data_IF_883700261936
#
_entry.id   IF_883700261936
#
_cell.length_a   1.000
_cell.length_b   1.000
_cell.length_c   1.000
_cell.angle_alpha   90.00
_cell.angle_beta   90.00
_cell.angle_gamma   90.00
#
_symmetry.space_group_name_H-M   'P 1'
#
loop_
_entity.id
_entity.type
_entity.pdbx_description
1 polymer ?
#
# COMPACT_ATOMS: atom_id res chain seq x y z
N UNK A 1 16.40 3.37 -24.45
CA UNK A 1 15.81 4.68 -23.35
C UNK A 1 16.01 4.10 -22.04
N UNK A 2 16.12 5.03 -21.10
CA UNK A 2 15.76 5.12 -19.61
C UNK A 2 14.86 4.62 -19.14
N UNK A 3 14.29 4.16 -18.42
CA UNK A 3 12.73 3.51 -17.91
C UNK A 3 12.23 4.44 -16.84
N UNK A 4 11.18 4.86 -16.59
CA UNK A 4 10.86 4.94 -15.26
C UNK A 4 10.33 4.26 -14.23
N UNK A 5 11.16 4.32 -13.29
CA UNK A 5 11.07 3.81 -12.23
C UNK A 5 9.83 3.82 -11.21
N UNK A 6 8.83 2.97 -11.22
CA UNK A 6 7.73 3.11 -9.68
C UNK A 6 8.47 2.61 -8.82
N UNK A 7 7.95 3.67 -7.60
CA UNK A 7 8.11 3.24 -6.13
C UNK A 7 7.05 3.37 -5.32
N UNK A 8 6.56 1.61 -5.41
CA UNK A 8 5.11 1.54 -4.54
C UNK A 8 5.71 0.73 -3.09
N UNK A 9 4.06 0.56 -3.07
CA UNK A 9 4.04 -0.94 -1.60
C UNK A 9 3.86 -2.06 -2.32
N UNK A 10 4.10 -2.55 -3.57
CA UNK A 10 3.79 -3.67 -4.00
C UNK A 10 4.15 -4.90 -2.92
N UNK A 11 4.82 -5.19 -2.12
CA UNK A 11 5.19 -6.28 -1.64
C UNK A 11 4.27 -6.46 0.04
N UNK A 12 3.52 -5.42 0.19
CA UNK A 12 2.41 -5.38 1.38
C UNK A 12 1.24 -6.59 0.55
N UNK A 13 0.93 -7.40 1.55
CA UNK A 13 -0.50 -8.71 1.62
C UNK A 13 -1.38 -8.11 1.40
N UNK A 14 -1.77 -6.66 0.81
CA UNK A 14 -3.59 -5.85 0.65
C UNK A 14 -3.47 -5.90 -0.47
N UNK A 15 -4.84 -6.18 -0.71
CA UNK A 15 -5.06 -6.29 -2.16
C UNK A 15 -5.53 -4.61 -2.93
N UNK A 16 -5.61 -3.71 -1.88
CA UNK A 16 -5.76 -2.32 -2.43
C UNK A 16 -4.31 -1.90 -2.91
N UNK A 17 -2.74 -2.08 -2.01
CA UNK A 17 -1.83 -1.80 -2.18
C UNK A 17 -1.16 -2.77 -3.35
N UNK A 18 -1.67 -3.83 -3.58
CA UNK A 18 -1.16 -4.98 -4.48
C UNK A 18 -2.11 -4.50 -6.36
N UNK A 19 -2.93 -4.00 -5.94
CA UNK A 19 -4.09 -3.72 -7.21
C UNK A 19 -3.68 -2.25 -7.59
N UNK A 20 -2.87 -1.36 -6.93
CA UNK A 20 -2.69 0.20 -6.84
C UNK A 20 -1.18 0.08 -7.44
N UNK A 21 -0.58 -0.50 -7.09
CA UNK A 21 0.57 -0.80 -7.50
C UNK A 21 0.87 -1.57 -9.17
N UNK A 22 0.36 -2.71 -9.65
CA UNK A 22 -0.19 -2.99 -10.69
C UNK A 22 -1.38 -2.20 -12.05
N UNK A 23 -2.12 -1.15 -11.02
CA UNK A 23 -2.58 -0.39 -11.98
C UNK A 23 -1.62 0.55 -12.91
N UNK A 24 -0.42 1.29 -11.68
CA UNK A 24 0.11 2.24 -11.87
C UNK A 24 1.12 1.92 -13.17
N UNK A 25 1.53 0.26 -12.51
CA UNK A 25 2.13 0.05 -13.97
C UNK A 25 1.58 -0.06 -15.78
N UNK A 26 1.08 -0.82 -15.01
CA UNK A 26 -0.28 -0.58 -16.57
C UNK A 26 -0.77 0.50 -16.84
N UNK A 27 -0.93 1.35 -16.26
CA UNK A 27 -1.12 3.38 -16.96
C UNK A 27 -0.09 3.79 -17.52
N UNK A 28 1.22 3.30 -17.52
CA UNK A 28 2.44 4.12 -17.68
C UNK A 28 2.66 2.77 -18.88
N UNK A 29 2.19 1.56 -19.33
CA UNK A 29 2.49 1.24 -20.46
C UNK A 29 1.24 1.62 -21.72
N UNK A 30 0.19 2.28 -20.64
CA UNK A 30 -0.71 2.75 -22.02
C UNK A 30 0.04 3.90 -22.27
N UNK A 31 0.42 4.60 -21.76
CA UNK A 31 1.33 5.56 -21.96
C UNK A 31 2.55 5.79 -22.60
N UNK A 32 3.02 4.31 -23.18
CA UNK A 32 4.37 3.85 -23.75
C UNK A 32 5.28 4.25 -23.20
N UNK A 33 5.53 4.07 -22.15
CA UNK A 33 6.58 4.47 -20.68
C UNK A 33 7.39 3.11 -20.66
N UNK A 34 8.50 2.46 -21.15
CA UNK A 34 8.36 1.36 -20.60
C UNK A 34 9.01 1.89 -18.55
N UNK A 35 8.78 1.44 -17.80
CA UNK A 35 8.88 1.03 -16.86
C UNK A 35 9.36 -0.30 -16.21
N UNK A 36 9.53 -0.24 -14.85
CA UNK A 36 9.59 -1.15 -13.65
C UNK A 36 9.29 -0.68 -12.29
N UNK A 37 8.97 -1.42 -11.73
CA UNK A 37 8.56 -1.33 -10.14
C UNK A 37 10.47 -1.50 -9.66
N UNK A 38 10.96 -0.62 -8.30
CA UNK A 38 12.14 -1.05 -7.78
C UNK A 38 11.80 -2.22 -6.88
N UNK A 39 12.65 -3.13 -6.96
CA UNK A 39 12.89 -4.41 -5.88
C UNK A 39 13.40 -3.75 -5.02
N UNK A 40 12.74 -3.84 -3.51
CA UNK A 40 14.14 -3.45 -2.57
C UNK A 40 13.59 -4.40 -1.29
N UNK A 41 14.05 -5.65 -1.82
CA UNK A 41 14.39 -6.55 -1.30
C UNK A 41 15.40 -6.69 -0.45
N UNK A 42 16.52 -6.22 -1.16
CA UNK A 42 17.88 -5.55 -0.96
C UNK A 42 18.22 -4.85 0.65
N UNK A 43 17.42 -3.97 0.50
CA UNK A 43 17.23 -2.53 1.50
C UNK A 43 16.06 -2.26 2.15
N UNK A 44 15.21 -3.45 2.12
CA UNK A 44 13.91 -3.60 3.03
C UNK A 44 14.35 -3.43 4.54
N UNK A 45 15.27 -3.89 4.77
CA UNK A 45 15.56 -3.88 6.60
C UNK A 45 16.09 -2.73 6.93
N UNK A 46 16.54 -1.39 5.99
CA UNK A 46 16.97 0.14 6.40
C UNK A 46 15.54 0.49 6.62
N UNK A 47 14.44 0.23 5.57
CA UNK A 47 12.93 0.62 5.85
C UNK A 47 12.20 0.41 7.29
N UNK A 48 12.45 -1.06 7.43
CA UNK A 48 11.93 -1.25 8.32
C UNK A 48 12.48 -0.62 9.63
N UNK A 49 13.82 -0.68 9.77
CA UNK A 49 14.55 -0.25 10.93
C UNK A 49 14.44 1.47 11.17
N UNK A 50 13.67 2.38 10.02
CA UNK A 50 13.75 3.00 10.16
C UNK A 50 12.50 3.68 10.78
N UNK A 51 11.49 2.64 10.66
CA UNK A 51 10.10 2.27 11.30
C UNK A 51 9.94 1.92 12.54
N UNK A 52 11.13 0.90 13.20
CA UNK A 52 11.08 0.66 14.53
C UNK A 52 11.30 1.57 15.28
N UNK A 53 12.54 2.48 14.65
CA UNK A 53 13.02 3.69 15.64
C UNK A 53 12.72 4.98 15.51
N UNK A 54 11.41 5.05 14.41
CA UNK A 54 10.35 5.64 14.57
C UNK A 54 9.14 5.50 15.67
N UNK A 55 9.21 4.72 15.17
CA UNK A 55 7.57 3.96 16.51
C UNK A 55 8.37 4.16 18.16
N UNK A 56 9.74 3.80 17.81
CA UNK A 56 10.01 3.69 19.36
C UNK A 56 10.18 4.91 19.79
N UNK A 57 10.19 5.87 19.11
CA UNK A 57 10.65 7.53 19.82
C UNK A 57 8.90 8.06 20.16
N UNK A 58 7.98 7.71 19.21
CA UNK A 58 6.69 8.12 19.57
C UNK A 58 6.11 7.32 20.28
N UNK A 59 6.62 6.10 21.07
CA UNK A 59 5.85 5.01 22.01
C UNK A 59 6.03 5.59 23.33
N UNK A 60 7.42 6.51 23.35
CA UNK A 60 7.54 7.27 24.60
C UNK A 60 6.59 7.99 24.77
N UNK A 61 5.27 8.46 24.26
CA UNK A 61 4.01 9.23 24.48
C UNK A 61 2.82 7.61 24.96
N UNK A 62 2.92 8.19 26.44
CA UNK A 62 1.39 6.75 26.85
C UNK A 62 0.41 6.38 25.94
N UNK A 63 -0.18 7.07 24.92
CA UNK A 63 -1.19 6.23 24.51
C UNK A 63 -1.12 5.31 22.93
N UNK A 64 -0.29 5.78 22.34
CA UNK A 64 0.10 4.71 21.58
C UNK A 64 0.94 3.35 21.90
N UNK A 65 1.27 3.22 23.57
CA UNK A 65 2.04 1.77 23.97
C UNK A 65 0.43 1.19 24.15
N UNK A 66 -0.40 1.54 24.60
CA UNK A 66 -1.38 0.85 24.92
C UNK A 66 -1.62 0.10 23.68
N UNK A 67 -2.21 0.64 22.88
CA UNK A 67 -2.17 -0.08 21.75
C UNK A 67 -1.74 -1.05 20.78
N UNK A 68 -0.58 -0.78 20.72
CA UNK A 68 0.66 -1.95 20.51
C UNK A 68 0.47 -2.93 21.75
N UNK A 69 0.46 -2.80 22.66
CA UNK A 69 0.15 -3.96 23.67
C UNK A 69 -0.59 -5.01 23.10
N UNK A 70 -2.11 -4.02 22.81
CA UNK A 70 -3.04 -4.75 22.81
C UNK A 70 -3.34 -5.84 21.53
N UNK A 71 -1.91 -5.12 20.32
CA UNK A 71 -2.18 -5.69 19.25
C UNK A 71 -1.35 -6.71 18.94
N UNK A 72 0.31 -6.52 20.18
CA UNK A 72 1.09 -7.85 20.49
C UNK A 72 0.22 -9.11 20.78
N UNK A 73 -0.62 -8.52 21.66
CA UNK A 73 -1.55 -9.91 22.48
C UNK A 73 -2.42 -10.41 21.78
N UNK A 74 -2.77 -10.04 20.39
CA UNK A 74 -3.65 -10.09 19.84
C UNK A 74 -2.82 -11.39 18.82
N UNK A 75 -1.80 -10.35 18.47
CA UNK A 75 -1.04 -11.41 17.44
C UNK A 75 -0.17 -13.22 18.03
N UNK A 76 -0.12 -12.93 19.82
CA UNK A 76 0.38 -13.94 20.56
C UNK A 76 -0.71 -15.12 20.47
N UNK A 77 -2.22 -14.29 20.42
CA UNK A 77 -3.63 -15.28 20.72
C UNK A 77 -3.41 -15.84 19.33
N UNK A 78 -3.33 -15.68 18.47
CA UNK A 78 -3.97 -15.80 16.89
C UNK A 78 -2.62 -16.83 16.64
N UNK A 79 -1.39 -16.97 17.32
CA UNK A 79 -0.18 -17.76 17.17
C UNK A 79 -0.39 -19.11 17.78
N UNK A 80 -1.09 -19.14 18.76
CA UNK A 80 -1.44 -20.07 19.57
C UNK A 80 -3.00 -20.62 20.07
N UNK A 81 -3.77 -20.42 18.78
CA UNK A 81 -5.12 -20.60 18.66
C UNK A 81 -4.94 -21.69 17.84
N UNK A 82 -5.75 -23.27 18.46
CA UNK A 82 -5.77 -24.22 17.20
C UNK A 82 -6.90 -24.00 16.18
N UNK A 83 -6.78 -22.53 15.45
CA UNK A 83 -7.65 -22.87 14.11
C UNK A 83 -6.67 -22.69 13.07
N UNK A 84 -7.44 -22.73 11.76
CA UNK A 84 -6.89 -22.88 10.86
C UNK A 84 -6.69 -21.65 9.75
N UNK A 85 -6.37 -20.73 10.91
CA UNK A 85 -6.10 -19.35 10.55
C UNK A 85 -4.66 -19.60 10.41
N UNK A 86 -3.52 -19.76 10.70
CA UNK A 86 -2.30 -20.26 10.21
C UNK A 86 -2.32 -20.53 8.79
N UNK A 87 -3.13 -21.20 8.45
CA UNK A 87 -3.32 -22.30 7.17
C UNK A 87 -3.84 -21.38 6.03
N UNK A 88 -4.91 -20.92 6.83
CA UNK A 88 -5.35 -20.07 5.66
C UNK A 88 -4.65 -18.67 5.42
N UNK A 89 -3.79 -18.12 6.38
CA UNK A 89 -2.95 -16.86 6.71
C UNK A 89 -1.65 -17.10 5.34
N UNK A 90 -1.43 -18.61 5.14
CA UNK A 90 -0.55 -18.93 4.48
C UNK A 90 -0.49 -19.22 2.83
N UNK A 91 -1.85 -19.92 2.56
CA UNK A 91 -2.99 -19.94 1.53
C UNK A 91 -2.86 -17.99 1.02
N UNK A 92 -3.77 -17.50 1.83
CA UNK A 92 -3.40 -15.80 1.40
C UNK A 92 -2.27 -15.04 1.00
N UNK A 93 -0.70 -15.41 2.03
CA UNK A 93 0.26 -14.73 1.78
C UNK A 93 0.83 -16.27 -0.04
N UNK A 94 0.70 -16.75 0.09
CA UNK A 94 1.16 -17.57 -0.87
C UNK A 94 0.30 -16.99 -2.11
N UNK A 95 -0.75 -16.50 -2.10
CA UNK A 95 -1.40 -15.84 -3.64
C UNK A 95 -1.01 -14.73 -3.63
N UNK A 96 -0.90 -14.02 -2.50
CA UNK A 96 -0.03 -12.26 -3.00
C UNK A 96 1.32 -12.61 -3.45
N UNK A 97 2.03 -13.52 -2.87
CA UNK A 97 3.63 -13.43 -3.62
C UNK A 97 3.22 -14.21 -5.37
N UNK A 98 2.56 -15.17 -5.11
CA UNK A 98 1.68 -15.49 -7.02
C UNK A 98 1.41 -14.13 -7.77
N UNK A 99 0.57 -13.28 -7.46
CA UNK A 99 -0.01 -12.64 -7.76
C UNK A 99 1.66 -11.46 -8.39
N UNK A 100 2.23 -10.94 -7.14
CA UNK A 100 3.45 -10.35 -7.63
C UNK A 100 4.63 -10.84 -8.82
N UNK A 101 4.93 -11.77 -8.27
CA UNK A 101 5.51 -13.12 -9.54
C UNK A 101 5.67 -13.14 -10.74
N UNK A 102 3.82 -12.99 -11.12
CA UNK A 102 3.19 -13.11 -12.25
C UNK A 102 2.95 -11.52 -13.00
N UNK A 103 2.97 -10.66 -12.45
CA UNK A 103 2.32 -9.09 -12.71
C UNK A 103 3.11 -7.83 -12.72
N UNK A 104 4.21 -7.97 -11.69
CA UNK A 104 5.33 -7.57 -11.29
C UNK A 104 6.17 -7.13 -11.99
N UNK A 105 6.85 -6.24 -13.11
CA UNK A 105 8.39 -6.05 -13.61
C UNK A 105 9.33 -5.24 -12.00
N UNK A 106 10.08 -6.40 -11.66
CA UNK A 106 11.08 -5.66 -10.60
C UNK A 106 12.08 -5.21 -11.43
N UNK A 107 12.75 -4.20 -10.96
CA UNK A 107 14.24 -3.77 -11.32
C UNK A 107 15.31 -4.66 -11.29
N UNK A 108 16.69 -4.83 -11.32
CA UNK A 108 17.39 -5.10 -10.56
C UNK A 108 17.47 -5.01 -9.04
N UNK A 109 17.87 -5.69 -8.21
CA UNK A 109 18.47 -5.67 -6.96
C UNK A 109 19.41 -4.44 -6.44
N UNK A 110 18.89 -3.73 -5.90
CA UNK A 110 20.01 -2.76 -5.37
C UNK A 110 20.19 -3.52 -3.76
N UNK A 111 21.61 -3.37 -3.35
CA UNK A 111 21.63 -3.43 -2.13
C UNK A 111 21.65 -2.20 -0.43
N UNK A 112 21.05 -1.07 -1.04
CA UNK A 112 20.99 -0.06 -0.75
C UNK A 112 20.27 0.99 -0.98
N UNK A 113 19.51 2.24 -0.50
CA UNK A 113 18.89 3.27 -0.99
C UNK A 113 19.89 3.86 -1.60
N UNK A 114 20.98 3.72 -0.74
CA UNK A 114 22.52 4.63 -1.15
C UNK A 114 22.75 4.56 -2.66
N UNK A 115 22.74 3.09 -2.83
CA UNK A 115 23.24 2.72 -4.37
C UNK A 115 22.27 2.88 -5.18
N UNK A 116 21.07 2.73 -5.03
CA UNK A 116 19.64 2.88 -5.79
C UNK A 116 19.50 4.36 -6.34
N UNK A 117 20.12 5.22 -5.38
CA UNK A 117 20.56 6.92 -5.62
C UNK A 117 21.60 7.29 -6.21
N UNK A 118 22.66 6.83 -6.38
CA UNK A 118 24.11 6.66 -7.12
C UNK A 118 23.93 6.15 -8.50
N UNK A 119 22.76 5.30 -8.77
CA UNK A 119 22.61 4.31 -9.88
C UNK A 119 21.34 4.61 -10.68
N UNK A 120 20.86 5.90 -10.11
CA UNK A 120 18.79 6.47 -10.28
C UNK A 120 19.63 7.32 -11.88
N UNK A 121 20.06 8.15 -11.88
CA UNK A 121 20.32 8.59 -13.40
C UNK A 121 20.66 8.02 -14.56
N UNK A 122 21.29 7.26 -14.12
CA UNK A 122 22.17 5.93 -15.52
C UNK A 122 21.16 4.81 -15.63
N UNK A 123 20.21 4.73 -15.06
CA UNK A 123 18.89 3.29 -14.79
C UNK A 123 17.57 4.41 -15.54
N UNK A 124 16.92 5.41 -15.27
CA UNK A 124 15.93 6.40 -15.01
C UNK A 124 15.69 7.85 -15.39
N UNK A 125 15.17 7.64 -16.26
CA UNK A 125 14.16 9.23 -16.54
C UNK A 125 13.53 9.92 -15.53
N UNK A 126 12.74 9.25 -15.18
CA UNK A 126 11.55 9.44 -14.56
C UNK A 126 11.67 8.33 -13.43
N UNK A 127 11.40 8.82 -11.82
CA UNK A 127 10.70 7.55 -10.61
C UNK A 127 9.23 8.33 -10.35
N UNK A 128 8.41 7.81 -10.17
CA UNK A 128 7.32 7.80 -9.56
C UNK A 128 6.86 6.92 -8.52
N UNK A 129 6.63 7.82 -7.38
CA UNK A 129 5.99 7.54 -5.85
C UNK A 129 4.87 7.18 -6.79
N UNK A 130 4.15 5.90 -6.35
CA UNK A 130 2.43 5.71 -6.66
C UNK A 130 1.49 6.06 -5.67
N UNK A 131 0.71 5.96 -5.88
CA UNK A 131 -0.82 5.67 -4.82
C UNK A 131 -0.19 5.11 -3.37
N UNK A 132 -1.70 5.23 -2.63
CA UNK A 132 -1.62 4.37 -1.31
C UNK A 132 -0.90 5.45 -0.25
N UNK A 133 -1.18 5.20 1.02
CA UNK A 133 -0.58 5.60 2.44
C UNK A 133 0.96 6.04 2.59
N UNK A 134 1.34 5.93 1.20
CA UNK A 134 2.87 6.10 1.13
C UNK A 134 3.71 7.33 2.18
N UNK A 135 2.95 8.33 2.31
CA UNK A 135 3.33 9.41 3.17
C UNK A 135 2.89 9.63 4.93
N UNK A 136 2.59 8.40 5.02
CA UNK A 136 2.14 8.20 6.68
C UNK A 136 3.20 8.82 7.77
N UNK A 137 3.56 8.47 8.57
CA UNK A 137 4.97 9.45 9.28
C UNK A 137 5.80 8.44 9.72
N UNK A 138 5.36 7.46 9.93
CA UNK A 138 6.45 6.23 9.84
C UNK A 138 7.40 5.72 8.52
N UNK A 139 6.65 5.86 7.27
CA UNK A 139 7.18 5.95 6.11
C UNK A 139 8.09 7.24 5.62
N UNK A 140 7.50 8.86 5.81
CA UNK A 140 8.27 9.54 6.10
C UNK A 140 9.58 9.44 6.80
N UNK A 141 9.67 9.07 7.87
CA UNK A 141 10.58 8.21 8.71
C UNK A 141 11.82 7.69 8.05
N UNK A 142 11.33 6.55 7.14
CA UNK A 142 11.65 5.46 6.38
C UNK A 142 12.43 5.76 5.46
N UNK A 143 12.16 7.07 4.66
CA UNK A 143 12.69 7.78 3.64
C UNK A 143 12.96 6.93 2.32
N UNK A 144 11.97 6.30 1.75
CA UNK A 144 11.73 5.59 0.52
C UNK A 144 10.95 6.38 -0.18
N UNK A 145 9.73 6.94 -0.13
CA UNK A 145 8.77 7.48 -0.71
C UNK A 145 8.90 8.39 -0.91
N UNK A 146 9.55 9.38 -0.17
CA UNK A 146 9.64 10.37 0.19
C UNK A 146 10.82 11.26 -1.49
N UNK A 147 10.90 9.91 -1.78
CA UNK A 147 11.94 10.43 -3.24
C UNK A 147 13.55 11.18 -3.11
N UNK A 148 13.74 11.44 -1.77
CA UNK A 148 15.14 11.98 -1.57
C UNK A 148 16.44 11.64 -2.04
N UNK A 149 15.89 10.27 -2.29
CA UNK A 149 17.45 9.76 -3.46
C UNK A 149 17.53 9.90 -4.59
N UNK A 150 16.59 10.50 -5.49
CA UNK A 150 15.96 10.96 -6.40
C UNK A 150 16.86 12.20 -7.05
N UNK A 151 18.15 11.98 -7.99
CA UNK A 151 18.85 12.82 -8.25
C UNK A 151 18.07 14.34 -8.75
N UNK A 152 18.68 15.26 -9.03
CA UNK A 152 17.50 16.51 -9.79
C UNK A 152 17.89 16.52 -11.06
N UNK A 153 18.57 15.72 -11.81
CA UNK A 153 18.52 15.43 -13.24
C UNK A 153 17.26 14.62 -13.11
N UNK A 154 17.09 13.44 -12.81
CA UNK A 154 16.39 12.75 -12.98
C UNK A 154 14.41 13.78 -12.46
N UNK A 155 13.65 13.26 -13.17
CA UNK A 155 12.09 13.23 -13.04
C UNK A 155 11.57 12.77 -11.80
N UNK A 156 11.18 13.51 -10.87
CA UNK A 156 10.46 13.41 -9.62
C UNK A 156 9.00 13.23 -9.42
N UNK A 157 8.22 12.26 -9.86
CA UNK A 157 6.93 12.20 -9.66
C UNK A 157 6.07 11.68 -8.58
N UNK A 158 4.67 12.30 -7.94
CA UNK A 158 4.31 11.91 -7.01
C UNK A 158 2.68 11.90 -7.66
N UNK A 159 2.56 10.40 -7.49
CA UNK A 159 1.23 10.11 -8.35
C UNK A 159 0.03 9.38 -7.44
N UNK A 160 -1.38 10.52 -6.86
CA UNK A 160 -2.37 9.58 -6.28
C UNK A 160 -1.60 9.64 -5.09
N UNK A 161 -0.66 10.01 -4.05
CA UNK A 161 -0.29 9.34 -3.01
C UNK A 161 -0.75 10.23 -2.26
N UNK A 162 -0.92 9.26 -0.59
CA UNK A 162 -1.31 9.95 0.41
C UNK A 162 -1.38 10.14 1.86
N UNK A 163 -1.55 11.20 2.72
CA UNK A 163 -0.71 10.89 3.67
C UNK A 163 -1.34 10.25 4.73
N UNK A 164 -2.83 9.55 4.61
CA UNK A 164 -3.74 8.73 5.20
C UNK A 164 -4.00 9.36 6.53
N UNK A 165 -3.90 11.18 6.57
CA UNK A 165 -4.52 11.54 7.88
C UNK A 165 -4.48 13.75 7.49
N UNK A 166 -5.20 14.21 7.84
CA UNK A 166 -5.14 15.57 7.79
C UNK A 166 -4.11 16.06 8.38
N UNK A 167 -3.30 15.62 9.56
CA UNK A 167 -2.12 16.40 9.99
C UNK A 167 -1.09 15.79 10.26
N UNK A 168 0.06 16.05 10.56
CA UNK A 168 1.63 15.37 10.44
C UNK A 168 1.84 15.94 11.69
N UNK A 169 2.29 14.58 12.72
CA UNK A 169 3.73 15.31 13.78
C UNK A 169 4.68 16.17 13.39
N UNK A 170 5.25 16.77 14.24
CA UNK A 170 6.07 18.01 13.83
C UNK A 170 6.99 18.00 13.27
N UNK A 171 8.13 16.73 13.49
CA UNK A 171 9.13 16.51 12.87
C UNK A 171 8.77 15.69 11.18
N UNK A 172 7.62 14.82 11.15
CA UNK A 172 7.39 14.78 10.08
C UNK A 172 6.91 15.47 9.29
N UNK A 173 5.98 16.56 9.68
CA UNK A 173 5.82 18.17 8.69
C UNK A 173 6.98 18.42 8.30
N UNK A 174 8.00 19.05 9.35
CA UNK A 174 9.77 19.32 8.84
C UNK A 174 9.93 18.43 7.57
N UNK A 175 9.94 17.54 7.86
CA UNK A 175 10.89 16.50 6.76
C UNK A 175 9.94 16.86 5.35
N UNK A 176 8.58 16.36 5.90
CA UNK A 176 7.96 15.89 4.58
C UNK A 176 7.58 18.10 3.85
N UNK A 177 7.99 19.21 4.27
CA UNK A 177 8.42 20.37 3.61
C UNK A 177 9.52 19.76 3.19
N UNK A 178 10.78 19.62 3.10
CA UNK A 178 11.72 19.12 2.08
C UNK A 178 11.61 18.37 0.72
N UNK A 179 10.83 17.35 1.62
CA UNK A 179 10.67 16.51 -0.04
C UNK A 179 9.33 17.15 -0.88
N UNK A 180 8.46 17.69 -0.34
CA UNK A 180 7.38 18.38 -1.05
C UNK A 180 7.89 19.38 -1.94
N UNK A 181 8.92 20.47 -1.53
CA UNK A 181 9.43 21.14 -2.36
C UNK A 181 10.28 20.59 -3.27
N UNK A 182 11.07 19.55 -3.35
CA UNK A 182 11.70 18.78 -4.12
C UNK A 182 11.00 17.55 -5.27
N UNK A 183 9.95 17.43 -4.81
CA UNK A 183 9.39 16.22 -6.07
C UNK A 183 8.93 17.47 -7.05
N UNK A 184 9.10 16.93 -8.63
CA UNK A 184 8.50 18.11 -9.20
C UNK A 184 7.32 18.12 -9.95
N UNK A 185 6.31 16.97 -9.95
CA UNK A 185 5.47 16.81 -10.06
C UNK A 185 4.48 16.05 -9.29
N UNK A 186 3.72 16.59 -8.39
CA UNK A 186 2.71 15.83 -7.25
C UNK A 186 1.47 16.36 -8.01
N UNK A 187 0.95 15.12 -7.55
CA UNK A 187 -0.79 14.58 -7.71
C UNK A 187 -1.11 13.90 -6.34
N UNK A 188 -1.67 14.16 -5.36
CA UNK A 188 -1.91 13.58 -4.28
C UNK A 188 -3.59 13.05 -4.59
N UNK A 189 -4.25 12.10 -3.99
CA UNK A 189 -5.37 11.25 -3.98
C UNK A 189 -6.45 11.83 -2.84
N UNK A 190 -6.29 12.75 -2.47
CA UNK A 190 -7.26 13.32 -1.67
C UNK A 190 -7.42 15.46 -0.90
N UNK A 191 -8.88 15.79 -0.62
CA UNK A 191 -8.17 17.27 -0.42
C UNK A 191 -7.18 17.21 1.02
N UNK A 192 -7.57 16.41 1.53
CA UNK A 192 -6.33 16.66 3.17
C UNK A 192 -5.27 16.89 2.36
N UNK A 193 -4.78 15.88 1.44
CA UNK A 193 -3.11 16.04 1.34
C UNK A 193 -2.98 16.97 0.75
N UNK A 194 -4.10 17.78 -0.55
CA UNK A 194 -3.58 18.73 -1.04
C UNK A 194 -3.30 19.95 -0.15
N UNK A 195 -4.47 20.21 1.11
CA UNK A 195 -4.50 21.12 2.10
C UNK A 195 -2.84 21.00 2.70
N UNK A 196 -2.47 19.94 3.01
CA UNK A 196 -1.31 19.76 3.48
C UNK A 196 -0.06 20.20 2.77
N UNK A 197 0.18 19.58 1.34
CA UNK A 197 1.05 20.30 0.27
C UNK A 197 1.12 22.08 0.31
N UNK A 198 -0.07 22.24 0.33
CA UNK A 198 -0.17 23.57 0.54
C UNK A 198 0.40 24.29 1.57
N UNK A 199 0.33 23.91 3.06
CA UNK A 199 0.36 24.50 4.05
C UNK A 199 1.89 24.26 4.18
N UNK A 200 2.55 23.05 3.84
CA UNK A 200 4.03 22.68 4.18
C UNK A 200 5.07 23.26 3.38
N UNK A 201 4.25 23.45 1.63
CA UNK A 201 5.15 23.46 0.77
C UNK A 201 5.01 24.51 0.06
N UNK A 202 4.18 25.41 -0.08
CA UNK A 202 3.37 26.41 -0.35
C UNK A 202 2.48 26.23 -2.34
N UNK A 203 2.53 25.12 -2.49
CA UNK A 203 2.68 24.40 -3.72
C UNK A 203 0.98 24.48 -3.96
N UNK A 204 0.10 24.61 -4.88
CA UNK A 204 -1.05 24.22 -5.46
C UNK A 204 -1.00 22.70 -6.11
N UNK A 205 -1.85 21.64 -5.89
CA UNK A 205 -1.28 20.47 -6.53
C UNK A 205 -3.10 20.07 -6.79
N UNK A 206 -2.78 19.19 -8.34
CA UNK A 206 -4.03 18.57 -8.07
C UNK A 206 -4.72 17.64 -7.39
N UNK A 207 -5.64 17.25 -6.97
CA UNK A 207 -6.16 15.94 -6.41
C UNK A 207 -6.70 15.17 -7.49
N UNK A 208 -6.20 13.88 -7.69
CA UNK A 208 -6.22 12.88 -8.62
C UNK A 208 -6.70 11.17 -8.22
N UNK A 209 -7.79 10.62 -8.80
CA UNK A 209 -7.74 9.50 -8.70
C UNK A 209 -6.62 8.44 -8.21
N UNK A 210 -7.02 7.10 -7.37
CA UNK A 210 -6.42 6.24 -7.56
C UNK A 210 -6.38 5.63 -8.66
N UNK A 211 -4.93 4.87 -8.73
CA UNK A 211 -4.69 4.56 -10.35
C UNK A 211 -5.40 3.52 -11.06
N UNK A 212 -6.18 2.88 -9.90
CA UNK A 212 -7.54 1.66 -9.86
C UNK A 212 -8.36 2.19 -10.92
N UNK A 213 -8.44 3.43 -10.79
CA UNK A 213 -9.89 3.91 -11.20
C UNK A 213 -9.49 4.15 -12.56
N UNK A 214 -8.32 4.18 -13.31
CA UNK A 214 -7.69 4.40 -14.47
C UNK A 214 -8.18 3.25 -15.99
N UNK A 215 -8.63 2.52 -15.07
CA UNK A 215 -9.24 1.17 -15.82
C UNK A 215 -10.45 1.00 -15.61
N UNK A 216 -11.22 0.11 -16.46
CA UNK A 216 -12.47 0.03 -17.08
C UNK A 216 -12.86 -1.41 -16.03
N UNK A 217 -13.81 -1.61 -16.23
CA UNK A 217 -14.19 -3.31 -15.70
C UNK A 217 -13.73 -4.49 -16.38
N UNK A 218 -13.94 -4.15 -17.78
CA UNK A 218 -13.74 -4.62 -18.49
C UNK A 218 -12.12 -5.02 -18.33
N UNK A 219 -11.56 -4.24 -18.53
CA UNK A 219 -9.68 -4.03 -18.33
C UNK A 219 -9.01 -4.80 -17.27
N UNK A 220 -9.68 -5.00 -15.78
CA UNK A 220 -9.76 -5.78 -14.90
C UNK A 220 -10.03 -7.22 -14.47
N UNK A 221 -11.43 -7.35 -15.81
CA UNK A 221 -11.70 -8.65 -15.96
C UNK A 221 -10.45 -9.45 -16.43
N UNK A 222 -9.82 -8.76 -17.56
CA UNK A 222 -8.51 -9.74 -18.31
C UNK A 222 -7.33 -10.49 -17.15
N UNK A 223 -7.70 -9.79 -16.19
CA UNK A 223 -6.69 -10.39 -14.53
C UNK A 223 -7.17 -11.54 -13.98
N UNK A 224 -8.48 -11.02 -13.95
CA UNK A 224 -9.45 -12.41 -13.27
C UNK A 224 -9.09 -13.38 -13.73
N UNK A 225 -9.12 -14.54 -12.83
CA UNK A 225 -9.67 -16.11 -13.09
C UNK A 225 -11.25 -16.09 -13.96
N UNK A 226 -10.99 -16.72 -14.83
CA UNK A 226 -12.15 -17.60 -15.65
C UNK A 226 -13.31 -17.99 -15.27
N UNK A 227 -12.86 -19.34 -14.17
CA UNK A 227 -13.73 -19.74 -13.44
C UNK A 227 -13.60 -19.78 -11.85
N UNK A 228 -15.44 -19.10 -11.05
CA UNK A 228 -14.95 -18.40 -10.11
C UNK A 228 -14.66 -19.75 -9.08
N UNK A 229 -13.94 -19.26 -8.33
CA UNK A 229 -13.81 -20.20 -7.00
C UNK A 229 -15.09 -21.23 -6.49
N UNK A 230 -16.32 -20.01 -6.14
CA UNK A 230 -17.12 -19.93 -5.46
C UNK A 230 -18.06 -20.35 -6.34
N UNK A 231 -18.89 -21.31 -6.59
CA UNK A 231 -20.65 -21.37 -7.13
C UNK A 231 -21.52 -20.84 -6.42
N UNK A 232 -22.26 -20.33 -7.42
CA UNK A 232 -23.17 -19.38 -6.89
C UNK A 232 -23.53 -18.18 -6.14
N UNK A 233 -24.37 -17.72 -5.54
CA UNK A 233 -24.92 -16.20 -4.69
C UNK A 233 -23.94 -16.49 -3.74
N UNK A 234 -23.17 -14.94 -3.64
CA UNK A 234 -22.54 -14.93 -2.01
C UNK A 234 -22.40 -13.52 -1.68
N UNK A 235 -22.36 -13.26 -0.65
CA UNK A 235 -21.91 -11.90 0.20
C UNK A 235 -21.17 -12.22 0.42
N UNK A 236 -20.00 -11.52 -0.06
CA UNK A 236 -18.87 -10.69 -0.15
C UNK A 236 -18.12 -9.92 0.90
N UNK A 237 -17.23 -10.19 1.97
CA UNK A 237 -17.42 -9.47 3.56
C UNK A 237 -15.67 -9.31 3.58
N UNK A 238 -15.20 -8.35 3.40
CA UNK A 238 -14.06 -7.73 3.68
C UNK A 238 -13.91 -6.49 4.80
N UNK A 239 -13.93 -7.22 5.88
CA UNK A 239 -13.95 -6.24 6.89
C UNK A 239 -12.48 -6.10 7.17
N UNK A 240 -11.94 -4.69 7.88
CA UNK A 240 -11.12 -3.96 8.17
C UNK A 240 -11.18 -3.69 9.63
N UNK A 241 -10.94 -4.52 10.90
CA UNK A 241 -10.95 -4.35 12.18
C UNK A 241 -12.08 -5.03 12.25
N UNK A 242 -12.50 -4.86 13.60
CA UNK A 242 -13.58 -5.47 14.55
C UNK A 242 -14.90 -4.22 14.47
N UNK A 243 -16.05 -4.54 13.61
CA UNK A 243 -16.54 -3.83 13.51
C UNK A 243 -17.96 -4.96 13.72
N UNK A 244 -19.08 -4.90 14.97
CA UNK A 244 -20.40 -5.55 15.27
C UNK A 244 -21.07 -5.42 14.28
N UNK A 245 -21.73 -3.98 13.92
CA UNK A 245 -22.62 -3.46 13.13
C UNK A 245 -22.78 -4.01 11.92
N UNK A 246 -21.13 -4.21 10.90
CA UNK A 246 -21.12 -4.77 9.68
C UNK A 246 -21.45 -6.12 9.68
N UNK A 247 -20.82 -6.92 10.65
CA UNK A 247 -21.28 -8.01 10.58
C UNK A 247 -22.60 -9.19 11.08
N UNK A 248 -23.35 -8.12 11.77
CA UNK A 248 -24.84 -8.03 11.77
C UNK A 248 -25.44 -7.99 10.60
N UNK A 249 -25.08 -6.71 9.71
CA UNK A 249 -25.53 -6.58 8.56
C UNK A 249 -25.68 -7.67 7.91
N UNK A 250 -24.24 -8.28 7.80
CA UNK A 250 -24.05 -9.24 6.58
C UNK A 250 -24.65 -10.46 6.80
N UNK A 251 -25.16 -11.07 8.48
CA UNK A 251 -26.00 -12.08 8.76
C UNK A 251 -27.18 -11.76 8.55
N UNK A 252 -27.61 -10.57 8.23
CA UNK A 252 -29.68 -10.16 8.23
C UNK A 252 -28.99 -10.48 7.00
N UNK A 253 -28.40 -10.27 5.75
CA UNK A 253 -28.38 -10.26 4.51
C UNK A 253 -28.62 -11.89 4.32
N UNK A 254 -27.71 -12.49 4.79
CA UNK A 254 -27.64 -13.67 4.50
C UNK A 254 -28.77 -14.63 4.46
N UNK A 255 -29.65 -14.46 5.95
CA UNK A 255 -30.95 -14.47 6.26
C UNK A 255 -31.76 -14.04 5.38
N UNK A 256 -32.25 -13.13 4.61
CA UNK A 256 -33.10 -12.35 3.44
C UNK A 256 -33.03 -12.83 2.61
N UNK A 257 -31.43 -13.35 1.75
CA UNK A 257 -31.14 -13.16 0.11
C UNK A 257 -31.13 -15.24 0.29
N UNK A 258 -30.97 -16.02 1.28
CA UNK A 258 -30.42 -17.34 1.33
C UNK A 258 -29.09 -17.26 0.47
N UNK A 259 -28.36 -16.17 0.56
CA UNK A 259 -26.96 -16.39 0.07
C UNK A 259 -25.91 -17.15 1.49
N UNK A 260 -24.65 -17.40 0.70
CA UNK A 260 -23.70 -17.83 1.37
C UNK A 260 -22.57 -16.39 1.95
N UNK A 261 -22.34 -16.16 3.12
CA UNK A 261 -21.15 -15.81 3.29
C UNK A 261 -19.75 -15.84 3.29
N UNK A 262 -19.02 -15.05 2.58
CA UNK A 262 -18.05 -15.13 1.85
C UNK A 262 -16.31 -14.25 2.18
N UNK A 263 -16.06 -14.72 3.43
CA UNK A 263 -14.98 -13.63 4.16
C UNK A 263 -13.71 -13.73 3.25
N UNK A 264 -13.28 -12.07 3.14
CA UNK A 264 -11.58 -12.36 3.04
C UNK A 264 -10.95 -12.50 4.14
N UNK A 265 -10.15 -13.27 4.76
CA UNK A 265 -9.11 -13.57 5.74
C UNK A 265 -8.40 -12.24 5.49
N UNK A 266 -8.57 -11.33 6.32
CA UNK A 266 -7.86 -10.23 7.08
C UNK A 266 -7.86 -10.63 8.40
N UNK A 267 -7.14 -10.00 9.21
CA UNK A 267 -6.54 -10.18 10.37
C UNK A 267 -7.82 -9.97 11.68
N UNK A 268 -8.92 -10.54 11.35
CA UNK A 268 -10.17 -11.07 11.55
C UNK A 268 -10.35 -11.86 11.87
N UNK A 269 -10.45 -12.70 13.25
CA UNK A 269 -11.03 -14.14 13.50
C UNK A 269 -12.61 -13.58 13.55
N UNK A 270 -13.39 -12.61 13.62
CA UNK A 270 -14.76 -12.54 14.19
C UNK A 270 -15.61 -12.96 12.84
N UNK A 271 -15.01 -12.96 11.68
CA UNK A 271 -16.37 -13.42 10.36
C UNK A 271 -16.33 -15.09 10.72
N UNK A 272 -17.42 -15.45 11.05
CA UNK A 272 -18.37 -16.77 10.78
C UNK A 272 -18.47 -16.64 8.99
N UNK A 273 -17.35 -17.03 8.23
CA UNK A 273 -18.16 -17.44 6.80
C UNK A 273 -18.32 -18.68 6.78
N UNK A 274 -19.35 -19.04 6.13
CA UNK A 274 -19.73 -20.40 4.80
C UNK A 274 -18.63 -20.72 4.25
N UNK A 275 -17.85 -19.74 3.82
CA UNK A 275 -17.17 -20.46 3.26
C UNK A 275 -15.60 -18.78 3.14
N UNK A 276 -14.11 -19.86 2.83
CA UNK A 276 -13.19 -18.43 3.47
C UNK A 276 -12.01 -18.36 1.98
N UNK A 277 -12.59 -16.98 0.85
CA UNK A 277 -11.74 -16.61 -0.12
C UNK A 277 -10.50 -16.76 -0.62
#
# INVERSE_FOLDING_TARGET
MKKTAIVSCYFQHNYGSMLQAYATQMALDKLDYENETIDIAGFNHEIKKAKILYFAKASLTSDILISKLGMAKNVLIKKFSKNDYARLSKVRSDRFDAFGKKYFRLSSRYSSKEELGKKCDENYSSVLVGSDQLWLPGNIAADYYTLNFVPTTVNSIAYATSFGQSSLPKDSAKKATIFLKKIKHIGVREESGQKLVKKLAGRNVPVVCDPTLLFTGDEWMKIQKKEPIIKGKYILCYFLGNNPPHREFAEKLKKETGCKIVALTHLDEFVKSDEIG
#
